data_IF_106999077639
#
_entry.id   IF_106999077639
#
_cell.length_a   1.000
_cell.length_b   1.000
_cell.length_c   1.000
_cell.angle_alpha   90.00
_cell.angle_beta   90.00
_cell.angle_gamma   90.00
#
_symmetry.space_group_name_H-M   'P 1'
#
loop_
_entity.id
_entity.type
_entity.pdbx_description
1 polymer ?
#
# COMPACT_ATOMS: atom_id res chain seq x y z
N UNK A 1 7.86 -4.93 20.99
CA UNK A 1 7.29 -3.56 21.41
C UNK A 1 7.52 -3.34 19.68
N UNK A 2 5.93 -2.98 19.20
CA UNK A 2 5.78 -2.71 18.05
C UNK A 2 5.55 -0.91 17.82
N UNK A 3 5.87 -0.69 16.44
CA UNK A 3 6.05 1.05 16.06
C UNK A 3 4.41 0.69 14.89
N UNK A 4 3.67 1.88 15.72
CA UNK A 4 2.52 2.77 15.50
C UNK A 4 2.69 3.87 14.35
N UNK A 5 2.00 3.62 13.60
CA UNK A 5 1.72 4.02 12.40
C UNK A 5 0.26 4.56 12.13
N UNK A 6 -0.32 5.51 11.44
CA UNK A 6 -1.46 5.93 10.75
C UNK A 6 -1.56 6.01 9.67
N UNK A 7 -2.30 4.98 8.87
CA UNK A 7 -2.52 4.79 7.07
C UNK A 7 -3.62 5.25 6.94
N UNK A 8 -3.57 5.97 5.70
CA UNK A 8 -5.03 6.88 5.32
C UNK A 8 -4.93 6.34 3.83
N UNK A 9 -5.73 5.11 3.62
CA UNK A 9 -5.85 4.86 2.01
C UNK A 9 -6.62 5.44 1.17
N UNK A 10 -6.92 6.60 0.06
CA UNK A 10 -7.75 7.30 -0.37
C UNK A 10 -7.96 6.42 -1.86
N UNK A 11 -9.05 5.96 -2.17
CA UNK A 11 -9.34 5.68 -3.69
C UNK A 11 -10.33 6.37 -4.62
N UNK A 12 -9.56 7.31 -5.76
CA UNK A 12 -9.97 8.00 -6.41
C UNK A 12 -10.54 7.31 -7.83
N UNK A 13 -11.72 7.47 -8.15
CA UNK A 13 -11.81 6.53 -9.50
C UNK A 13 -11.50 7.97 -10.80
N UNK A 14 -11.63 6.71 -11.65
CA UNK A 14 -11.18 7.56 -13.01
C UNK A 14 -11.74 6.79 -13.80
N UNK A 15 -12.64 5.91 -14.06
CA UNK A 15 -13.76 5.77 -14.41
C UNK A 15 -13.41 3.78 -14.62
N UNK A 16 -12.73 3.62 -15.41
CA UNK A 16 -11.92 2.20 -15.96
C UNK A 16 -11.30 1.76 -15.03
N UNK A 17 -10.84 2.74 -14.24
CA UNK A 17 -9.73 2.32 -13.23
C UNK A 17 -9.47 3.22 -11.76
N UNK A 18 -9.09 2.83 -10.58
CA UNK A 18 -9.19 3.37 -9.74
C UNK A 18 -7.61 3.64 -9.27
N UNK A 19 -7.65 4.93 -8.60
CA UNK A 19 -5.84 5.34 -7.96
C UNK A 19 -6.17 5.25 -6.98
N UNK A 20 -5.11 4.31 -6.37
CA UNK A 20 -4.98 3.84 -4.89
C UNK A 20 -4.37 5.11 -4.05
N UNK A 21 -4.13 5.79 -3.61
CA UNK A 21 -3.27 6.93 -2.76
C UNK A 21 -2.96 6.09 -1.26
N UNK A 22 -1.56 5.85 -0.73
CA UNK A 22 -1.94 5.49 0.36
C UNK A 22 -0.25 6.12 0.81
N UNK A 23 -0.93 6.68 2.43
CA UNK A 23 -0.30 7.95 3.26
C UNK A 23 0.07 7.00 4.48
N UNK A 24 1.57 7.12 4.86
CA UNK A 24 1.60 6.52 6.19
C UNK A 24 2.44 7.48 6.90
N UNK A 25 2.23 7.93 8.37
CA UNK A 25 2.25 8.46 9.06
C UNK A 25 2.83 7.89 10.25
N UNK A 26 4.12 8.75 10.54
CA UNK A 26 5.44 7.78 11.37
C UNK A 26 5.31 8.97 12.07
N UNK A 27 5.50 8.36 13.68
CA UNK A 27 5.78 8.97 15.38
C UNK A 27 7.06 9.81 15.14
N UNK A 28 8.21 9.34 14.25
CA UNK A 28 10.18 10.06 14.40
C UNK A 28 10.02 9.35 12.41
N UNK A 29 10.90 10.32 12.36
CA UNK A 29 12.06 9.96 11.16
C UNK A 29 12.56 8.83 11.28
N UNK A 30 12.85 8.16 12.25
CA UNK A 30 13.67 7.25 12.91
C UNK A 30 13.08 5.73 12.29
N UNK A 31 11.53 6.21 13.07
CA UNK A 31 10.39 4.91 12.77
C UNK A 31 10.09 4.93 11.09
N UNK A 32 10.17 5.98 10.15
CA UNK A 32 9.96 5.92 9.28
C UNK A 32 10.97 5.29 8.22
N UNK A 33 12.00 5.91 8.53
CA UNK A 33 13.19 5.30 7.54
C UNK A 33 13.61 4.00 8.11
N UNK A 34 13.08 3.42 9.55
CA UNK A 34 13.67 2.02 9.57
C UNK A 34 12.93 1.18 8.74
N UNK A 35 11.23 1.61 8.05
CA UNK A 35 10.34 0.95 7.60
C UNK A 35 10.66 1.14 6.36
N UNK A 36 11.32 2.19 5.53
CA UNK A 36 11.74 2.46 4.51
C UNK A 36 13.01 1.38 3.99
N UNK A 37 13.62 1.25 5.24
CA UNK A 37 14.72 0.42 5.01
C UNK A 37 14.61 -1.10 5.36
N UNK A 38 13.65 -1.31 5.73
CA UNK A 38 12.87 -3.00 6.17
C UNK A 38 12.63 -3.63 5.10
N UNK A 39 12.83 -3.19 3.17
CA UNK A 39 12.00 -3.54 2.11
C UNK A 39 10.95 -3.32 1.77
N UNK A 40 10.09 -2.40 2.66
CA UNK A 40 8.70 -2.10 2.48
C UNK A 40 7.79 -1.67 0.62
N UNK A 41 9.08 -1.11 0.24
CA UNK A 41 8.78 -1.02 -1.15
C UNK A 41 8.68 -2.62 -1.96
N UNK A 42 9.77 -3.37 -1.96
CA UNK A 42 9.56 -4.68 -2.36
C UNK A 42 8.03 -5.48 -2.21
N UNK A 43 8.04 -5.39 -0.67
CA UNK A 43 6.53 -6.11 -0.27
C UNK A 43 5.41 -5.34 -0.98
N UNK A 44 5.40 -3.97 -0.97
CA UNK A 44 3.73 -3.28 -1.59
C UNK A 44 4.06 -3.58 -3.23
N UNK A 45 5.49 -3.75 -3.89
CA UNK A 45 5.06 -4.48 -5.11
C UNK A 45 4.83 -5.57 -5.45
N UNK A 46 4.79 -6.45 -4.34
CA UNK A 46 4.61 -7.78 -4.25
C UNK A 46 2.73 -8.05 -3.89
N UNK A 47 2.60 -7.24 -3.07
CA UNK A 47 1.39 -7.13 -2.97
C UNK A 47 0.53 -6.96 -3.76
N UNK A 48 0.95 -5.25 -4.15
CA UNK A 48 0.08 -4.86 -5.69
C UNK A 48 -0.32 -5.87 -6.61
N UNK A 49 0.54 -6.38 -7.23
CA UNK A 49 0.74 -7.33 -8.14
C UNK A 49 -0.32 -9.26 -7.99
N UNK A 50 -0.46 -9.01 -6.60
CA UNK A 50 -1.28 -10.61 -6.07
C UNK A 50 -2.62 -9.67 -5.98
N UNK A 51 -2.85 -8.31 -5.58
CA UNK A 51 -4.19 -7.88 -5.78
C UNK A 51 -4.66 -7.39 -7.27
N UNK A 52 -3.84 -7.40 -8.27
CA UNK A 52 -4.23 -7.07 -9.57
C UNK A 52 -4.66 -8.91 -10.56
N UNK A 53 -4.39 -9.82 -9.81
CA UNK A 53 -4.61 -10.78 -10.23
C UNK A 53 -5.61 -11.42 -9.40
N UNK A 54 -6.18 -11.29 -8.11
CA UNK A 54 -7.21 -10.92 -7.69
C UNK A 54 -8.35 -10.76 -8.21
N UNK A 55 -8.15 -9.44 -8.78
CA UNK A 55 -9.15 -8.13 -9.45
C UNK A 55 -9.74 -8.97 -10.64
N UNK A 56 -8.26 -9.35 -11.22
CA UNK A 56 -8.57 -10.33 -12.75
C UNK A 56 -9.75 -11.38 -12.66
N UNK A 57 -9.32 -12.24 -11.85
CA UNK A 57 -10.17 -13.67 -11.36
C UNK A 57 -11.36 -12.93 -11.02
N UNK A 58 -12.08 -12.09 -9.93
CA UNK A 58 -13.27 -11.38 -9.78
C UNK A 58 -13.88 -10.77 -11.08
N UNK A 59 -13.40 -9.70 -11.86
CA UNK A 59 -14.03 -9.38 -13.10
C UNK A 59 -14.24 -10.57 -14.30
N UNK A 60 -13.56 -11.88 -14.03
CA UNK A 60 -13.70 -12.63 -14.94
C UNK A 60 -14.87 -13.89 -14.63
N UNK A 61 -15.13 -13.65 -13.35
CA UNK A 61 -16.37 -14.54 -12.56
C UNK A 61 -17.75 -13.93 -12.74
#
# INVERSE_FOLDING_TARGET
>A
PGHVSVETATFEDLGDRTRVMTTSIFHTTEERDGMLGSGMEGGLQETYARLDELLERLASG
#
